data_IF_936477504073
#
_entry.id   IF_936477504073
#
_cell.length_a   1.000
_cell.length_b   1.000
_cell.length_c   1.000
_cell.angle_alpha   90.00
_cell.angle_beta   90.00
_cell.angle_gamma   90.00
#
_symmetry.space_group_name_H-M   'P 1'
#
loop_
_entity.id
_entity.type
_entity.pdbx_description
1 polymer ?
#
# COMPACT_ATOMS: atom_id res chain seq x y z
N UNK A 1 16.19 -14.20 48.41
CA UNK A 1 15.77 -14.43 47.26
C UNK A 1 14.86 -14.02 46.85
N UNK A 2 15.26 -13.07 46.11
CA UNK A 2 14.49 -12.22 45.18
C UNK A 2 14.73 -13.07 43.26
N UNK A 3 14.12 -13.92 43.51
CA UNK A 3 14.06 -14.25 41.78
C UNK A 3 12.79 -13.85 41.31
N UNK A 4 12.43 -12.89 40.52
CA UNK A 4 11.65 -12.01 39.87
C UNK A 4 12.35 -11.49 38.69
N UNK A 5 12.58 -12.24 38.05
CA UNK A 5 12.91 -12.37 36.46
C UNK A 5 11.89 -11.95 35.74
N UNK A 6 11.11 -11.27 35.56
CA UNK A 6 10.33 -10.78 34.96
C UNK A 6 10.42 -11.40 33.41
N UNK A 7 10.29 -12.60 33.03
CA UNK A 7 9.98 -13.21 31.56
C UNK A 7 9.45 -12.34 30.39
N UNK A 8 10.57 -11.79 29.42
CA UNK A 8 10.54 -11.20 28.64
C UNK A 8 9.07 -11.54 27.87
N UNK A 9 7.86 -11.11 27.70
CA UNK A 9 6.44 -11.53 27.04
C UNK A 9 7.33 -11.89 25.61
N UNK A 10 6.64 -13.28 25.29
CA UNK A 10 6.28 -13.33 23.21
C UNK A 10 6.66 -12.03 22.49
N UNK A 11 6.03 -10.76 23.29
CA UNK A 11 6.08 -9.93 22.09
C UNK A 11 7.53 -8.84 22.19
N UNK A 12 8.35 -9.42 23.52
CA UNK A 12 9.19 -7.97 24.02
C UNK A 12 10.51 -9.03 23.08
N UNK A 13 10.26 -10.26 22.56
CA UNK A 13 11.53 -11.03 22.13
C UNK A 13 11.49 -11.28 20.50
N UNK A 14 10.45 -10.39 20.04
CA UNK A 14 10.20 -10.13 18.29
C UNK A 14 11.64 -10.01 17.76
N UNK A 15 12.30 -10.31 16.70
CA UNK A 15 13.10 -9.64 16.13
C UNK A 15 13.34 -8.75 15.32
N UNK A 16 14.01 -7.50 15.22
CA UNK A 16 14.11 -6.31 14.36
C UNK A 16 15.17 -6.18 12.93
N UNK A 17 14.98 -6.10 12.17
CA UNK A 17 15.55 -5.32 11.13
C UNK A 17 15.55 -4.70 10.42
N UNK A 18 15.71 -3.64 10.31
CA UNK A 18 15.85 -2.13 9.37
C UNK A 18 16.11 -1.91 8.12
N UNK A 19 15.68 -2.92 7.47
CA UNK A 19 16.30 -3.02 6.31
C UNK A 19 16.67 -1.85 5.32
N UNK A 20 15.17 -1.54 4.99
CA UNK A 20 14.62 -0.36 4.37
C UNK A 20 15.58 1.12 4.83
N UNK A 21 15.83 0.75 6.10
CA UNK A 21 16.29 2.39 6.73
C UNK A 21 18.44 2.25 6.80
N UNK A 22 18.31 1.00 6.76
CA UNK A 22 20.02 0.97 6.36
C UNK A 22 20.30 1.16 5.05
N UNK A 23 19.52 1.03 3.93
CA UNK A 23 19.41 1.10 2.72
C UNK A 23 19.20 2.06 1.86
N UNK A 24 18.16 2.84 2.29
CA UNK A 24 17.42 4.10 2.29
C UNK A 24 17.79 5.70 2.83
N UNK A 25 17.95 6.60 2.17
CA UNK A 25 18.05 7.76 3.25
C UNK A 25 16.83 8.00 4.21
N UNK A 26 17.08 8.33 5.14
CA UNK A 26 16.32 9.10 6.22
C UNK A 26 16.70 10.17 6.59
N UNK A 27 16.26 11.56 6.95
CA UNK A 27 16.43 12.21 7.02
C UNK A 27 16.64 12.10 8.75
N UNK A 28 17.40 13.22 8.80
CA UNK A 28 17.97 13.28 10.47
C UNK A 28 17.46 14.50 11.40
N UNK A 29 16.76 14.96 10.43
CA UNK A 29 16.09 16.44 11.39
C UNK A 29 14.69 16.01 12.19
N UNK A 30 14.83 16.11 13.61
CA UNK A 30 14.17 15.47 14.73
C UNK A 30 12.96 16.52 14.87
N UNK A 31 12.73 17.96 13.79
CA UNK A 31 11.88 18.63 14.08
C UNK A 31 10.17 17.66 13.56
N UNK A 32 9.45 18.06 14.83
CA UNK A 32 8.54 17.93 15.04
C UNK A 32 7.43 18.37 13.78
N UNK A 33 6.31 17.41 13.41
CA UNK A 33 5.46 18.06 12.67
C UNK A 33 4.89 18.20 11.58
N UNK A 34 4.43 18.15 10.67
CA UNK A 34 4.46 18.56 8.95
C UNK A 34 5.05 19.75 8.15
N UNK A 35 6.38 18.55 7.30
CA UNK A 35 7.31 19.56 6.80
C UNK A 35 7.68 18.85 5.35
N UNK A 36 7.93 19.82 4.56
CA UNK A 36 8.92 19.20 3.71
C UNK A 36 10.14 18.36 3.83
N UNK A 37 10.25 17.52 3.29
CA UNK A 37 11.37 16.65 3.20
C UNK A 37 12.59 16.29 2.22
N UNK A 38 13.53 17.25 2.24
CA UNK A 38 14.09 17.11 0.70
C UNK A 38 15.28 16.02 1.08
N UNK A 39 15.50 15.31 0.07
CA UNK A 39 16.79 14.38 0.05
C UNK A 39 16.41 13.15 1.05
N UNK A 40 15.42 12.36 1.13
CA UNK A 40 14.90 11.55 2.13
C UNK A 40 13.91 10.92 1.65
N UNK A 41 13.89 9.55 1.67
CA UNK A 41 12.90 8.83 1.77
C UNK A 41 11.42 8.51 2.82
N UNK A 42 12.33 8.90 4.30
CA UNK A 42 11.62 8.56 5.50
C UNK A 42 12.31 10.02 6.06
N UNK A 43 11.30 9.95 7.03
CA UNK A 43 11.90 11.23 7.78
C UNK A 43 11.45 10.69 9.47
N UNK A 44 12.15 11.01 10.77
CA UNK A 44 12.11 10.61 12.08
C UNK A 44 10.80 11.23 12.19
N UNK A 45 9.87 10.69 12.71
CA UNK A 45 8.64 11.05 14.02
C UNK A 45 8.96 11.22 15.39
N UNK A 46 8.99 11.91 16.02
CA UNK A 46 9.58 11.98 17.38
C UNK A 46 8.60 12.52 18.16
N UNK A 47 6.92 13.03 17.83
CA UNK A 47 6.10 13.77 18.45
C UNK A 47 4.91 12.77 18.91
N UNK A 48 4.91 11.42 19.77
CA UNK A 48 3.83 11.03 19.64
C UNK A 48 2.87 11.43 20.51
N UNK A 49 1.98 11.67 20.24
CA UNK A 49 0.28 12.08 21.17
C UNK A 49 -0.21 10.15 21.35
N UNK A 50 -0.08 9.96 22.57
CA UNK A 50 -0.61 8.48 23.07
C UNK A 50 -2.05 8.65 23.49
N UNK A 51 -2.56 7.09 22.99
CA UNK A 51 -4.09 7.37 23.05
C UNK A 51 -4.11 6.88 24.25
N UNK A 52 -5.44 7.61 25.16
CA UNK A 52 -5.87 7.30 26.42
C UNK A 52 -6.76 6.25 26.90
N UNK A 53 -6.24 5.62 27.92
CA UNK A 53 -6.50 4.06 27.77
C UNK A 53 -6.75 2.94 26.71
N UNK A 54 -5.81 2.79 26.34
CA UNK A 54 -5.77 2.37 24.83
C UNK A 54 -6.44 0.32 25.23
N UNK A 55 -6.99 -0.10 24.45
CA UNK A 55 -7.99 -1.00 24.42
C UNK A 55 -7.78 -1.73 23.36
N UNK A 56 -7.77 -3.02 22.80
CA UNK A 56 -8.50 -4.01 21.56
C UNK A 56 -9.50 -3.46 21.41
N UNK A 57 -9.94 -3.82 19.68
CA UNK A 57 -11.21 -4.25 19.63
C UNK A 57 -11.38 -5.42 19.16
N UNK A 58 -10.85 -5.36 17.42
CA UNK A 58 -10.61 -6.76 16.97
C UNK A 58 -8.93 -7.29 17.38
N UNK A 59 -8.59 -8.36 17.27
CA UNK A 59 -7.25 -9.06 16.62
C UNK A 59 -7.52 -10.23 15.45
N UNK A 60 -6.63 -9.94 14.55
CA UNK A 60 -7.04 -11.04 13.35
C UNK A 60 -5.90 -12.17 14.01
N UNK A 61 -5.90 -13.18 14.60
CA UNK A 61 -5.07 -14.77 14.10
C UNK A 61 -3.96 -14.79 13.29
N UNK A 62 -5.15 -14.69 12.02
CA UNK A 62 -4.34 -14.88 10.68
C UNK A 62 -3.53 -13.94 10.29
N UNK A 63 -3.65 -12.68 10.65
CA UNK A 63 -2.22 -11.73 10.26
C UNK A 63 -1.32 -11.60 11.26
N UNK A 64 -1.97 -12.13 12.67
CA UNK A 64 -1.06 -12.08 13.99
C UNK A 64 0.23 -13.41 13.69
N UNK A 65 -0.47 -14.49 13.49
CA UNK A 65 0.32 -15.64 12.68
C UNK A 65 1.84 -15.41 11.52
N UNK A 66 1.57 -14.18 11.13
CA UNK A 66 2.71 -13.52 10.12
C UNK A 66 4.17 -12.94 10.86
N UNK A 67 3.85 -12.81 12.17
CA UNK A 67 4.67 -12.27 12.80
C UNK A 67 4.86 -13.33 13.96
N UNK A 68 4.78 -14.65 13.63
CA UNK A 68 5.11 -15.49 14.42
C UNK A 68 3.88 -15.88 15.93
N UNK A 69 2.74 -14.65 16.19
CA UNK A 69 2.36 -14.58 17.33
C UNK A 69 0.65 -14.95 16.97
N UNK A 70 0.35 -15.24 18.16
CA UNK A 70 -1.20 -16.18 18.43
C UNK A 70 -1.76 -14.85 19.12
N UNK A 71 -3.23 -14.96 18.95
CA UNK A 71 -4.15 -14.03 19.79
C UNK A 71 -3.97 -14.23 21.72
N UNK A 72 -4.15 -15.37 21.69
CA UNK A 72 -3.67 -15.46 23.42
C UNK A 72 -1.63 -15.04 23.56
N UNK A 73 -0.91 -14.81 23.02
CA UNK A 73 0.25 -14.28 23.04
C UNK A 73 -0.11 -12.41 23.30
N UNK A 74 -0.95 -12.32 22.37
CA UNK A 74 -1.38 -10.49 22.82
C UNK A 74 -2.54 -10.37 23.51
N UNK A 75 -3.36 -10.96 23.92
CA UNK A 75 -4.54 -10.43 25.11
C UNK A 75 -4.09 -10.96 26.31
N UNK A 76 -3.56 -12.03 26.50
CA UNK A 76 -2.54 -12.31 27.69
C UNK A 76 -1.51 -11.20 28.70
N UNK A 77 -1.30 -10.64 27.58
CA UNK A 77 -0.29 -9.04 28.07
C UNK A 77 -0.69 -8.32 28.51
N UNK A 78 -1.46 -7.71 29.74
CA UNK A 78 -2.27 -6.11 29.83
C UNK A 78 -1.71 -5.08 29.51
N UNK A 79 -0.28 -5.16 28.39
CA UNK A 79 0.58 -4.29 28.33
C UNK A 79 0.42 -4.10 26.72
N UNK A 80 -0.19 -5.28 26.20
CA UNK A 80 -0.63 -5.23 25.07
C UNK A 80 -0.95 -4.61 23.74
N UNK A 81 -1.82 -3.81 24.77
CA UNK A 81 -2.67 -2.36 23.55
C UNK A 81 -1.79 -1.30 23.58
N UNK A 82 -1.07 -1.03 24.52
CA UNK A 82 -0.09 0.06 24.15
C UNK A 82 1.49 -0.35 23.38
N UNK A 83 1.55 -1.82 23.32
CA UNK A 83 2.53 -1.91 22.53
C UNK A 83 2.46 -1.50 21.17
N UNK A 84 0.43 -2.20 20.70
CA UNK A 84 0.08 -1.86 19.50
C UNK A 84 -0.08 -0.75 18.77
N UNK A 85 0.97 0.27 19.42
CA UNK A 85 0.30 1.94 19.48
C UNK A 85 1.49 2.39 18.76
N UNK A 86 1.97 3.80 18.00
CA UNK A 86 3.68 3.83 17.91
C UNK A 86 4.38 4.50 18.87
N UNK A 87 3.66 4.32 20.14
CA UNK A 87 4.19 5.69 21.59
C UNK A 87 5.24 5.13 22.18
N UNK A 88 6.77 5.91 22.15
CA UNK A 88 7.96 5.59 22.81
C UNK A 88 6.91 5.87 24.48
N UNK A 89 7.89 5.31 25.36
CA UNK A 89 8.42 3.95 25.27
C UNK A 89 7.86 2.85 24.96
N UNK A 90 6.51 2.77 25.34
CA UNK A 90 5.67 1.41 25.53
C UNK A 90 5.14 0.65 24.20
N UNK A 91 5.68 1.10 22.91
CA UNK A 91 5.09 0.45 21.85
C UNK A 91 5.93 -0.84 21.96
N UNK A 92 5.83 -1.83 21.28
CA UNK A 92 6.49 -3.03 21.31
C UNK A 92 7.73 -3.00 20.98
N UNK A 93 8.27 -2.20 20.28
CA UNK A 93 9.81 -1.54 19.74
C UNK A 93 10.07 -0.40 20.51
N UNK A 94 10.52 -0.95 21.64
CA UNK A 94 11.69 -0.33 22.30
C UNK A 94 13.21 -0.47 21.45
N UNK A 95 13.42 -0.97 20.60
CA UNK A 95 14.45 -0.87 19.47
C UNK A 95 14.24 -0.88 18.09
N UNK A 96 12.99 0.20 17.56
CA UNK A 96 13.06 0.32 16.29
C UNK A 96 12.85 1.55 16.24
N UNK A 97 12.94 2.68 15.13
CA UNK A 97 12.90 3.68 15.02
C UNK A 97 11.45 4.31 14.23
N UNK A 98 10.67 4.89 14.56
CA UNK A 98 9.46 5.39 14.05
C UNK A 98 9.48 5.92 12.95
N UNK A 99 9.15 5.82 11.81
CA UNK A 99 9.31 6.50 10.91
C UNK A 99 8.30 6.92 9.88
N UNK A 100 8.48 8.11 9.23
CA UNK A 100 7.32 8.40 7.89
C UNK A 100 7.50 8.51 6.99
N UNK A 101 7.11 7.64 5.67
CA UNK A 101 7.66 7.50 4.50
C UNK A 101 6.54 8.84 3.70
N UNK A 102 7.74 9.54 3.08
CA UNK A 102 7.60 10.59 1.75
C UNK A 102 6.87 10.49 1.06
N UNK A 103 5.59 10.75 0.72
CA UNK A 103 4.95 10.63 -0.93
C UNK A 103 4.36 11.71 -1.24
N UNK A 104 4.62 11.92 -3.22
CA UNK A 104 4.08 13.31 -3.64
C UNK A 104 2.37 13.35 -3.65
N UNK A 105 2.28 14.66 -3.85
CA UNK A 105 1.39 15.62 -3.62
C UNK A 105 -0.06 14.93 -3.32
N UNK A 106 -0.77 15.02 -2.22
CA UNK A 106 -1.98 15.85 -1.60
C UNK A 106 -2.69 15.27 -0.28
N UNK A 107 -2.12 14.32 -0.02
CA UNK A 107 -2.71 13.95 1.23
C UNK A 107 -1.99 13.81 2.50
N UNK A 108 -0.51 14.50 3.05
CA UNK A 108 0.20 13.88 3.55
C UNK A 108 0.08 13.16 5.16
N UNK A 109 0.17 12.22 4.62
CA UNK A 109 0.43 10.94 5.41
C UNK A 109 1.13 10.46 6.23
N UNK A 110 1.15 10.81 7.17
CA UNK A 110 2.23 10.69 8.29
C UNK A 110 1.81 9.29 8.62
N UNK A 111 2.68 8.55 7.56
CA UNK A 111 2.61 6.76 7.81
C UNK A 111 3.89 6.11 8.59
N UNK A 112 3.69 6.08 9.97
CA UNK A 112 4.32 5.59 10.80
C UNK A 112 4.95 3.98 10.35
N UNK A 113 6.22 3.89 9.69
CA UNK A 113 6.49 2.47 8.98
C UNK A 113 7.53 1.67 9.86
N UNK A 114 7.41 0.86 10.62
CA UNK A 114 8.24 0.35 11.41
C UNK A 114 8.42 -0.90 10.60
N UNK A 115 9.64 -1.48 10.40
CA UNK A 115 10.16 -2.13 9.58
C UNK A 115 10.45 -3.37 10.38
N UNK A 116 10.40 -4.75 9.81
CA UNK A 116 10.92 -5.50 10.48
C UNK A 116 11.65 -6.72 9.64
N UNK A 117 12.42 -7.56 9.91
CA UNK A 117 13.54 -8.45 9.10
C UNK A 117 12.95 -9.62 9.97
N UNK A 118 12.09 -10.37 10.45
CA UNK A 118 11.99 -11.89 10.42
C UNK A 118 11.14 -12.26 9.17
N UNK A 119 10.83 -13.07 8.44
CA UNK A 119 9.77 -13.20 6.94
C UNK A 119 10.03 -12.30 6.00
N UNK A 120 10.36 -11.19 6.54
CA UNK A 120 9.65 -10.43 5.00
C UNK A 120 8.78 -9.39 5.00
N UNK A 121 8.22 -9.37 5.91
CA UNK A 121 7.04 -8.31 6.51
C UNK A 121 7.48 -7.06 7.23
N UNK A 122 7.12 -5.81 6.35
CA UNK A 122 6.92 -4.41 7.40
C UNK A 122 5.39 -4.22 8.23
N UNK A 123 5.57 -3.36 9.06
CA UNK A 123 4.73 -3.22 10.23
C UNK A 123 4.09 -1.83 9.78
N UNK A 124 2.69 -1.10 9.70
CA UNK A 124 2.44 0.28 9.42
C UNK A 124 1.73 0.53 10.70
N UNK A 125 1.78 1.87 11.48
CA UNK A 125 1.00 2.21 12.31
C UNK A 125 -0.09 2.84 11.88
N UNK A 126 -1.44 2.80 11.11
CA UNK A 126 -2.11 3.94 10.85
C UNK A 126 -3.03 4.49 11.29
N UNK A 127 -2.81 5.74 11.99
CA UNK A 127 -3.19 6.73 13.14
C UNK A 127 -3.57 8.25 12.63
N UNK A 128 -3.80 8.45 11.34
CA UNK A 128 -3.52 9.88 11.40
C UNK A 128 -4.65 10.11 9.94
N UNK A 129 -4.87 11.33 10.08
CA UNK A 129 -5.97 12.15 8.73
C UNK A 129 -4.83 13.41 8.43
N UNK A 130 -5.35 13.63 7.35
CA UNK A 130 -4.85 14.78 6.35
C UNK A 130 -4.56 16.40 6.95
N UNK A 131 -4.08 16.50 6.21
CA UNK A 131 -3.47 18.57 6.48
C UNK A 131 -4.08 19.39 6.97
N UNK A 132 -3.49 19.59 7.88
CA UNK A 132 -4.66 20.57 9.24
C UNK A 132 -6.07 19.86 9.66
N UNK A 133 -5.99 18.30 9.96
CA UNK A 133 -6.50 17.31 10.92
C UNK A 133 -5.41 17.39 11.67
N UNK A 134 -6.25 16.33 12.96
CA UNK A 134 -5.56 16.64 14.31
C UNK A 134 -4.55 15.65 14.59
N UNK A 135 -4.52 14.94 13.32
CA UNK A 135 -3.74 13.63 13.06
C UNK A 135 -3.86 12.39 14.21
N UNK A 136 -5.07 12.32 13.71
CA UNK A 136 -6.32 11.34 14.39
C UNK A 136 -7.04 10.45 13.89
N UNK A 137 -7.21 9.18 13.50
CA UNK A 137 -8.35 8.30 12.94
C UNK A 137 -9.54 7.82 13.89
N UNK A 138 -10.04 8.23 13.49
CA UNK A 138 -11.44 7.58 14.59
C UNK A 138 -11.91 6.29 14.32
N UNK A 139 -12.89 5.50 15.20
CA UNK A 139 -13.01 4.38 15.21
C UNK A 139 -13.67 3.94 14.12
N UNK A 140 -14.48 4.10 13.46
CA UNK A 140 -15.20 3.73 12.51
C UNK A 140 -14.67 3.27 10.71
N UNK A 141 -13.61 4.33 10.71
CA UNK A 141 -13.07 4.10 9.32
C UNK A 141 -12.04 3.34 9.81
N UNK A 142 -11.28 2.79 11.29
CA UNK A 142 -10.13 2.16 11.26
C UNK A 142 -11.06 0.30 11.11
N UNK A 143 -11.98 0.16 12.03
CA UNK A 143 -12.82 -0.78 11.89
C UNK A 143 -13.15 -1.41 9.90
N UNK A 144 -14.01 0.04 9.51
CA UNK A 144 -14.13 -0.56 8.04
C UNK A 144 -12.70 -1.12 7.31
N UNK A 145 -11.49 -0.26 7.74
CA UNK A 145 -10.48 -0.95 7.16
C UNK A 145 -9.76 -2.30 7.62
N UNK A 146 -9.50 -2.37 9.05
CA UNK A 146 -9.76 -3.80 9.47
C UNK A 146 -9.93 -4.75 8.96
N UNK A 147 -11.47 -4.78 9.40
CA UNK A 147 -12.48 -5.65 8.24
C UNK A 147 -12.30 -6.07 6.89
N UNK A 148 -11.98 -4.92 6.03
CA UNK A 148 -12.04 -5.15 4.45
C UNK A 148 -10.58 -5.36 4.09
N UNK A 149 -9.29 -5.44 5.06
CA UNK A 149 -7.92 -5.93 4.75
C UNK A 149 -7.93 -7.59 5.03
N UNK A 150 -8.47 -8.03 6.02
CA UNK A 150 -9.02 -9.13 6.04
C UNK A 150 -9.91 -10.19 5.31
N UNK A 151 -10.65 -9.56 4.86
CA UNK A 151 -11.92 -9.58 3.72
C UNK A 151 -11.20 -9.78 2.70
N UNK A 152 -10.28 -8.88 2.15
CA UNK A 152 -9.85 -8.97 0.57
C UNK A 152 -8.89 -10.20 0.54
N UNK A 153 -8.27 -10.21 1.88
CA UNK A 153 -7.42 -11.41 2.00
C UNK A 153 -8.06 -13.14 1.88
N UNK A 154 -9.16 -13.06 2.66
CA UNK A 154 -9.81 -14.22 2.54
C UNK A 154 -11.16 -14.31 1.24
N UNK A 155 -10.49 -13.14 0.62
CA UNK A 155 -11.36 -13.47 -0.92
C UNK A 155 -10.42 -13.99 -2.23
N UNK A 156 -8.82 -14.20 -1.16
CA UNK A 156 -7.95 -14.56 -2.16
C UNK A 156 -7.16 -13.41 -2.95
N UNK A 157 -7.84 -11.73 -2.37
CA UNK A 157 -7.18 -10.83 -3.16
C UNK A 157 -6.20 -10.54 -2.56
N UNK A 158 -5.01 -9.99 -3.16
CA UNK A 158 -3.51 -9.61 -2.79
C UNK A 158 -4.12 -8.34 -1.90
N UNK A 159 -3.66 -7.93 -0.16
CA UNK A 159 -4.01 -6.36 0.63
C UNK A 159 -2.95 -6.52 1.39
N UNK A 160 -2.73 -5.37 1.54
CA UNK A 160 -2.48 -4.92 3.38
C UNK A 160 -3.13 -5.82 4.01
N UNK A 161 -2.83 -6.67 5.22
CA UNK A 161 -3.01 -7.11 6.52
C UNK A 161 -3.24 -6.14 7.45
N UNK A 162 -4.31 -6.47 8.48
CA UNK A 162 -4.61 -5.39 10.01
C UNK A 162 -4.49 -6.79 11.06
N UNK A 163 -3.55 -6.50 11.85
CA UNK A 163 -3.07 -7.73 12.85
C UNK A 163 -3.81 -7.25 13.96
N UNK A 164 -4.00 -5.78 14.30
CA UNK A 164 -5.32 -4.98 15.40
C UNK A 164 -5.74 -4.13 15.09
N UNK A 165 -6.46 -3.57 16.03
CA UNK A 165 -7.16 -2.47 16.40
C UNK A 165 -7.42 -2.08 17.37
N UNK A 166 -6.58 -0.97 17.85
CA UNK A 166 -6.90 0.01 19.04
C UNK A 166 -7.39 0.91 18.94
N UNK A 167 -8.03 1.06 20.09
CA UNK A 167 -9.46 2.08 20.16
C UNK A 167 -9.00 3.20 21.71
N UNK A 168 -9.58 3.69 21.92
CA UNK A 168 -9.42 4.89 23.32
C UNK A 168 -10.21 5.86 23.66
N UNK A 169 -10.37 6.19 24.88
CA UNK A 169 -11.29 7.10 25.25
C UNK A 169 -10.51 8.57 24.92
N UNK A 170 -9.71 8.74 24.17
CA UNK A 170 -9.30 10.11 23.58
C UNK A 170 -10.38 10.07 22.44
N UNK A 171 -10.91 11.68 22.64
CA UNK A 171 -12.15 11.56 21.00
C UNK A 171 -11.54 12.83 20.26
N UNK A 172 -12.28 12.79 19.18
CA UNK A 172 -11.91 14.08 18.46
C UNK A 172 -13.33 14.48 17.46
N UNK A 173 -13.45 15.31 17.58
CA UNK A 173 -14.52 15.69 16.52
C UNK A 173 -14.76 15.81 14.90
N UNK A 174 -15.40 14.94 14.62
CA UNK A 174 -15.37 15.06 12.94
C UNK A 174 -16.97 15.04 12.23
N UNK A 175 -17.15 15.29 11.09
CA UNK A 175 -18.54 15.75 10.84
C UNK A 175 -18.42 14.64 9.55
N UNK A 176 -18.92 12.82 9.81
CA UNK A 176 -18.88 12.04 8.99
C UNK A 176 -19.97 12.54 7.49
N UNK A 177 -21.07 13.12 8.01
CA UNK A 177 -21.76 13.16 6.66
C UNK A 177 -21.37 14.61 5.76
N UNK A 178 -20.35 15.16 5.91
CA UNK A 178 -20.15 16.21 5.43
C UNK A 178 -21.39 17.54 5.12
N UNK A 179 -22.09 17.54 6.32
CA UNK A 179 -23.39 18.59 6.55
C UNK A 179 -22.98 19.35 7.67
N UNK A 180 -22.22 19.42 8.21
CA UNK A 180 -21.76 20.50 9.38
C UNK A 180 -22.20 20.07 10.48
N UNK A 181 -22.53 18.63 10.81
CA UNK A 181 -23.32 18.15 11.89
C UNK A 181 -21.61 17.45 12.27
N UNK A 182 -20.89 17.68 13.48
CA UNK A 182 -20.12 17.72 14.29
C UNK A 182 -20.68 16.70 15.30
N UNK A 183 -19.53 15.14 15.39
CA UNK A 183 -20.06 13.82 15.78
C UNK A 183 -18.36 13.86 17.16
N UNK A 184 -18.48 13.52 18.09
CA UNK A 184 -17.52 13.33 19.14
C UNK A 184 -17.05 11.84 18.65
N UNK A 185 -16.31 11.31 17.87
CA UNK A 185 -15.72 10.55 17.54
C UNK A 185 -14.14 9.50 18.58
N UNK A 186 -14.16 8.26 19.25
CA UNK A 186 -13.26 7.45 19.76
C UNK A 186 -12.28 7.48 19.02
N UNK A 187 -10.55 7.70 18.95
CA UNK A 187 -9.81 7.82 18.26
C UNK A 187 -8.95 6.20 18.24
N UNK A 188 -8.90 5.77 17.52
CA UNK A 188 -8.29 4.68 17.10
C UNK A 188 -7.00 4.48 15.98
N UNK A 189 -6.13 3.50 16.09
CA UNK A 189 -5.14 2.59 15.57
C UNK A 189 -5.50 1.23 15.24
N UNK A 190 -4.96 1.21 13.53
CA UNK A 190 -4.76 -0.26 13.05
C UNK A 190 -3.25 -0.23 12.96
N UNK A 191 -2.71 -1.34 13.24
CA UNK A 191 -1.66 -2.38 13.09
C UNK A 191 -1.80 -2.99 11.45
N UNK A 192 -1.41 -2.12 10.69
CA UNK A 192 -1.34 -3.28 9.27
C UNK A 192 0.10 -3.84 8.99
N UNK A 193 -0.17 -4.92 8.02
CA UNK A 193 1.20 -6.01 7.67
C UNK A 193 1.07 -5.45 6.34
N UNK A 194 2.39 -6.05 5.64
CA UNK A 194 2.87 -6.06 4.11
C UNK A 194 3.91 -6.62 4.14
N UNK A 195 4.57 -6.89 3.00
CA UNK A 195 6.01 -7.22 2.60
C UNK A 195 6.44 -5.60 3.02
N UNK A 196 5.92 -5.07 1.54
CA UNK A 196 6.35 -3.39 1.40
C UNK A 196 5.18 -2.52 1.57
N UNK A 197 5.77 -1.31 2.22
CA UNK A 197 4.29 -0.08 1.87
C UNK A 197 4.99 0.81 1.02
N UNK A 198 6.12 0.67 0.40
CA UNK A 198 6.32 1.67 -0.85
C UNK A 198 5.10 1.49 -2.18
N UNK A 199 4.49 2.40 -2.69
CA UNK A 199 3.84 3.08 -3.72
C UNK A 199 4.30 3.70 -4.67
N UNK A 200 3.75 3.99 -5.79
CA UNK A 200 4.03 4.52 -6.84
C UNK A 200 4.25 5.88 -6.79
N UNK A 201 3.86 6.79 -5.74
CA UNK A 201 3.73 8.04 -5.19
C UNK A 201 5.60 8.15 -4.45
N UNK A 202 5.74 6.94 -3.89
CA UNK A 202 7.16 6.90 -3.30
C UNK A 202 7.84 7.52 -4.10
N UNK A 203 8.18 7.04 -5.50
CA UNK A 203 9.11 7.69 -6.65
C UNK A 203 8.55 8.96 -7.21
N UNK A 204 7.44 9.24 -6.93
CA UNK A 204 6.82 10.93 -7.40
C UNK A 204 7.87 12.14 -6.54
N UNK A 205 8.22 11.97 -5.25
CA UNK A 205 8.80 12.68 -4.84
C UNK A 205 9.92 12.84 -5.00
N UNK A 206 10.67 12.41 -6.00
CA UNK A 206 12.10 12.81 -7.10
C UNK A 206 11.57 13.17 -8.49
N UNK A 207 9.73 13.74 -8.53
CA UNK A 207 9.81 14.27 -10.03
C UNK A 207 9.71 15.77 -9.89
N UNK A 208 9.93 16.15 -11.06
CA UNK A 208 10.70 17.74 -11.46
C UNK A 208 9.41 18.36 -11.74
N UNK A 209 9.37 19.78 -11.81
CA UNK A 209 8.24 20.90 -11.51
C UNK A 209 7.55 20.23 -13.28
N UNK A 210 5.81 20.13 -12.81
CA UNK A 210 4.99 19.60 -13.51
C UNK A 210 4.77 21.12 -13.90
N UNK A 211 4.57 21.10 -15.26
CA UNK A 211 4.22 22.21 -15.76
C UNK A 211 2.82 22.85 -15.84
N UNK A 212 2.15 22.17 -16.00
CA UNK A 212 0.45 22.40 -15.35
C UNK A 212 0.31 22.99 -13.87
N UNK A 213 0.87 22.59 -13.33
CA UNK A 213 0.34 22.30 -11.41
C UNK A 213 1.16 23.28 -11.08
N UNK A 214 2.66 23.48 -11.63
CA UNK A 214 3.44 24.23 -10.95
C UNK A 214 4.58 23.54 -9.91
N UNK A 215 3.67 22.31 -9.35
CA UNK A 215 4.01 21.60 -8.22
C UNK A 215 5.77 20.62 -8.73
N UNK A 216 6.20 20.26 -7.62
CA UNK A 216 7.49 19.25 -7.60
C UNK A 216 7.46 18.89 -6.50
N UNK A 217 7.82 17.43 -6.31
CA UNK A 217 8.51 16.82 -5.25
C UNK A 217 9.39 17.07 -4.26
N UNK A 218 9.27 17.10 -3.12
CA UNK A 218 10.55 17.34 -2.16
C UNK A 218 11.98 17.06 -1.93
N UNK A 219 12.10 16.02 -3.39
CA UNK A 219 13.61 15.71 -3.59
C UNK A 219 13.52 15.71 -4.95
N UNK A 220 12.66 16.48 -5.67
CA UNK A 220 12.77 16.86 -7.34
C UNK A 220 14.87 17.29 -7.34
N UNK A 221 15.35 16.19 -8.57
CA UNK A 221 16.33 16.12 -9.58
C UNK A 221 17.10 15.70 -8.41
N UNK A 222 17.12 14.86 -7.12
CA UNK A 222 17.68 13.69 -6.67
C UNK A 222 17.26 12.40 -7.02
N UNK A 223 18.03 12.16 -8.64
CA UNK A 223 18.13 10.69 -9.38
C UNK A 223 19.07 10.09 -8.15
N UNK A 224 19.83 10.42 -7.71
CA UNK A 224 20.88 9.46 -7.04
C UNK A 224 20.16 8.47 -5.89
N UNK A 225 18.71 8.93 -4.87
CA UNK A 225 18.37 8.97 -4.12
C UNK A 225 16.51 8.06 -4.94
N UNK A 226 16.85 8.42 -5.75
CA UNK A 226 15.38 7.66 -6.56
C UNK A 226 16.13 6.24 -7.51
N UNK A 227 17.37 6.48 -7.49
CA UNK A 227 18.25 4.77 -8.41
C UNK A 227 18.28 4.18 -7.32
N UNK A 228 18.52 4.49 -6.12
CA UNK A 228 18.82 3.94 -4.32
C UNK A 228 17.40 3.18 -4.03
N UNK A 229 16.23 4.32 -4.58
CA UNK A 229 14.84 3.31 -3.83
C UNK A 229 14.50 2.44 -4.90
N UNK A 230 14.98 2.36 -6.24
CA UNK A 230 14.39 1.51 -7.23
C UNK A 230 15.29 0.39 -7.06
N UNK A 231 16.78 0.69 -6.73
CA UNK A 231 17.21 -0.90 -6.69
C UNK A 231 17.11 -1.78 -5.40
N UNK A 232 16.75 -0.92 -4.57
CA UNK A 232 16.15 -1.61 -3.03
C UNK A 232 14.97 -2.21 -3.37
N UNK A 233 13.78 -1.55 -4.26
CA UNK A 233 12.40 -1.97 -4.35
C UNK A 233 13.21 -3.72 -5.50
N UNK A 234 13.98 -3.71 -6.75
CA UNK A 234 14.18 -4.08 -7.24
C UNK A 234 14.66 -5.72 -6.79
N UNK A 235 16.00 -5.30 -5.88
CA UNK A 235 16.22 -6.54 -5.59
C UNK A 235 16.06 -7.29 -4.11
N UNK A 236 15.15 -6.26 -3.96
CA UNK A 236 13.79 -6.86 -2.19
C UNK A 236 13.15 -7.70 -2.79
N UNK A 237 12.50 -7.48 -3.92
CA UNK A 237 10.98 -7.99 -4.30
C UNK A 237 10.46 -8.26 -5.48
N UNK A 238 11.72 -8.55 -6.70
CA UNK A 238 11.75 -8.93 -8.27
C UNK A 238 12.65 -9.59 -8.39
N UNK A 239 12.88 -10.13 -9.24
CA UNK A 239 13.95 -11.28 -10.18
C UNK A 239 15.18 -10.78 -11.10
N UNK A 240 14.86 -9.06 -11.78
CA UNK A 240 16.02 -8.49 -12.33
C UNK A 240 14.99 -7.57 -12.89
N UNK A 241 15.65 -7.38 -14.73
CA UNK A 241 15.13 -6.42 -15.83
C UNK A 241 13.55 -6.09 -15.81
N UNK A 242 12.88 -7.56 -15.44
CA UNK A 242 11.26 -7.70 -15.72
C UNK A 242 10.52 -6.83 -14.91
N UNK A 243 11.01 -5.68 -13.49
CA UNK A 243 10.59 -5.50 -12.59
C UNK A 243 9.38 -4.99 -12.57
N UNK A 244 9.31 -3.84 -13.73
CA UNK A 244 8.25 -3.09 -14.55
C UNK A 244 6.83 -3.52 -15.33
N UNK A 245 7.70 -5.19 -15.66
CA UNK A 245 6.32 -5.99 -16.17
C UNK A 245 5.38 -6.55 -15.31
N UNK A 246 6.38 -7.27 -14.25
CA UNK A 246 5.94 -7.90 -13.02
C UNK A 246 4.95 -6.93 -12.10
N UNK A 247 4.98 -5.41 -12.08
CA UNK A 247 4.50 -4.75 -11.51
C UNK A 247 3.19 -4.50 -12.26
N UNK A 248 2.69 -3.98 -13.80
CA UNK A 248 2.06 -4.18 -14.46
C UNK A 248 1.33 -5.48 -14.10
N UNK A 249 1.82 -6.48 -14.40
CA UNK A 249 1.18 -7.79 -14.03
C UNK A 249 0.43 -8.22 -12.90
N UNK A 250 0.81 -7.36 -12.06
CA UNK A 250 0.07 -7.87 -10.29
C UNK A 250 -0.35 -6.54 -10.38
N UNK A 251 -0.81 -5.30 -10.95
CA UNK A 251 -1.22 -4.03 -10.80
C UNK A 251 -2.85 -4.88 -11.58
N UNK A 252 -2.62 -5.15 -12.69
CA UNK A 252 -3.68 -5.84 -14.17
C UNK A 252 -4.95 -7.08 -13.32
N UNK A 253 -3.77 -8.10 -12.72
CA UNK A 253 -4.20 -9.11 -11.99
C UNK A 253 -5.09 -8.39 -10.71
N UNK A 254 -4.87 -7.64 -9.63
CA UNK A 254 -5.56 -6.82 -8.47
C UNK A 254 -6.49 -6.37 -9.09
N UNK A 255 -7.07 -5.21 -10.57
CA UNK A 255 -7.76 -4.57 -10.43
C UNK A 255 -8.45 -5.62 -10.85
N UNK A 256 -8.48 -6.53 -11.69
CA UNK A 256 -9.32 -7.25 -12.18
C UNK A 256 -10.06 -8.41 -11.50
N UNK A 257 -9.02 -8.83 -10.01
CA UNK A 257 -9.93 -9.53 -9.02
C UNK A 257 -10.91 -8.40 -8.00
N UNK A 258 -10.68 -7.41 -7.95
CA UNK A 258 -11.80 -5.77 -7.88
C UNK A 258 -13.05 -5.89 -8.29
N UNK A 259 -12.96 -5.92 -9.96
CA UNK A 259 -14.06 -5.77 -10.82
C UNK A 259 -15.11 -7.37 -10.69
N UNK A 260 -14.13 -8.49 -10.45
CA UNK A 260 -14.95 -9.84 -10.50
C UNK A 260 -15.57 -9.91 -8.66
N UNK A 261 -15.38 -9.11 -8.01
CA UNK A 261 -15.94 -9.07 -6.66
C UNK A 261 -16.79 -7.67 -6.31
N UNK A 262 -16.64 -7.10 -7.44
CA UNK A 262 -17.59 -5.86 -7.25
C UNK A 262 -17.00 -4.71 -6.23
N UNK A 263 -15.77 -4.77 -5.58
CA UNK A 263 -15.54 -3.84 -5.38
C UNK A 263 -14.72 -2.79 -5.98
N UNK A 264 -14.95 -1.35 -5.27
CA UNK A 264 -14.51 -0.25 -5.65
C UNK A 264 -14.03 0.67 -4.38
N UNK A 265 -12.60 0.98 -4.99
CA UNK A 265 -11.57 1.26 -4.24
C UNK A 265 -11.74 3.13 -3.49
N UNK A 266 -12.23 3.99 -4.75
CA UNK A 266 -13.07 5.06 -4.58
C UNK A 266 -11.70 6.55 -3.98
N UNK A 267 -10.49 6.29 -4.38
CA UNK A 267 -9.26 6.64 -4.32
C UNK A 267 -8.28 6.14 -5.00
N UNK A 268 -8.02 5.91 -6.19
CA UNK A 268 -7.11 5.68 -6.61
C UNK A 268 -6.29 6.37 -7.43
N UNK A 269 -5.58 7.50 -6.39
CA UNK A 269 -4.18 8.25 -6.63
C UNK A 269 -3.25 7.18 -6.50
N UNK A 270 -1.97 8.09 -6.97
CA UNK A 270 -1.00 6.87 -7.45
C UNK A 270 0.24 6.69 -6.01
N UNK A 271 -0.04 7.54 -5.19
CA UNK A 271 0.31 7.28 -3.68
C UNK A 271 -0.63 6.10 -3.10
N UNK A 272 -1.42 5.59 -3.89
CA UNK A 272 -2.84 4.61 -2.61
C UNK A 272 -2.65 3.78 -3.73
N UNK A 273 -1.40 3.48 -4.81
CA UNK A 273 -0.76 2.34 -5.58
C UNK A 273 0.21 1.47 -4.88
N UNK A 274 -0.18 0.20 -4.36
CA UNK A 274 0.74 -0.57 -4.12
C UNK A 274 2.19 -1.00 -5.17
N UNK A 275 3.52 -0.43 -4.59
CA UNK A 275 4.12 -1.23 -5.95
C UNK A 275 4.40 -2.96 -5.95
N UNK A 276 3.26 -3.36 -5.15
CA UNK A 276 3.43 -4.75 -5.47
C UNK A 276 2.30 -5.50 -5.86
N UNK A 277 1.45 -4.42 -5.96
CA UNK A 277 0.13 -4.97 -6.58
C UNK A 277 -0.66 -5.59 -5.30
N UNK A 278 -0.72 -4.40 -4.29
CA UNK A 278 -1.46 -4.86 -2.96
C UNK A 278 -2.61 -4.09 -3.41
N UNK A 279 -3.70 -4.56 -2.46
CA UNK A 279 -4.86 -3.32 -2.21
C UNK A 279 -4.59 -2.60 -0.82
N UNK A 280 -4.43 -1.53 -0.83
CA UNK A 280 -4.30 -0.94 0.36
C UNK A 280 -4.91 0.69 0.59
N UNK A 281 -4.62 0.98 2.03
CA UNK A 281 -4.99 2.13 1.88
C UNK A 281 -6.89 2.31 2.07
N UNK A 282 -7.06 1.12 2.43
CA UNK A 282 -9.06 1.40 2.86
C UNK A 282 -9.67 2.86 3.32
N UNK A 283 -10.33 3.63 2.17
CA UNK A 283 -11.01 4.80 3.08
C UNK A 283 -12.22 4.72 2.57
N UNK A 284 -12.62 5.84 1.46
CA UNK A 284 -14.06 5.49 1.20
C UNK A 284 -14.49 4.46 0.28
N UNK A 285 -14.06 3.28 0.26
CA UNK A 285 -14.16 1.89 -0.47
C UNK A 285 -15.46 1.47 -0.48
N UNK A 286 -15.83 0.57 -0.99
CA UNK A 286 -17.48 -0.22 -0.99
C UNK A 286 -17.15 -1.23 -2.04
N UNK A 287 -18.30 -2.01 -1.67
CA UNK A 287 -18.56 -3.54 -2.63
C UNK A 287 -19.90 -3.17 -2.93
N UNK A 288 -20.41 -3.29 -4.17
CA UNK A 288 -21.63 -2.90 -4.60
C UNK A 288 -22.03 -3.81 -4.68
N UNK A 289 -23.42 -3.55 -3.92
CA UNK A 289 -25.02 -4.52 -3.48
C UNK A 289 -25.48 -4.50 -4.59
N UNK A 290 -25.99 -3.93 -5.41
CA UNK A 290 -26.52 -3.87 -6.79
C UNK A 290 -25.22 -3.87 -7.61
N UNK A 291 -25.22 -4.26 -8.87
CA UNK A 291 -24.42 -3.72 -10.16
C UNK A 291 -24.76 -2.89 -10.91
N UNK A 292 -23.93 -2.01 -10.71
CA UNK A 292 -24.08 -0.70 -11.35
C UNK A 292 -22.38 -0.27 -12.08
N UNK A 293 -22.03 -0.15 -13.28
CA UNK A 293 -20.97 0.16 -13.39
C UNK A 293 -20.36 1.67 -13.31
N UNK A 294 -21.32 2.38 -12.93
CA UNK A 294 -21.12 3.81 -13.14
C UNK A 294 -20.96 3.81 -11.21
N UNK A 295 -21.02 3.01 -10.11
CA UNK A 295 -20.96 2.89 -8.94
C UNK A 295 -19.70 4.00 -8.63
N UNK A 296 -20.27 4.83 -7.76
CA UNK A 296 -18.92 5.58 -6.79
C UNK A 296 -18.72 5.36 -5.44
N UNK A 297 -18.21 5.26 -4.39
CA UNK A 297 -18.47 4.69 -3.21
C UNK A 297 -17.68 5.98 -2.76
N UNK A 298 -17.05 6.99 -3.15
CA UNK A 298 -16.19 8.25 -2.19
C UNK A 298 -17.30 9.30 -3.09
N UNK A 299 -18.08 9.80 -1.58
CA UNK A 299 -18.73 10.90 -1.96
C UNK A 299 -17.73 12.57 -2.71
N UNK A 300 -17.09 12.72 -2.13
CA UNK A 300 -16.30 13.63 -3.03
C UNK A 300 -15.83 13.44 -4.39
N UNK A 301 -15.76 12.16 -4.67
CA UNK A 301 -15.61 11.99 -6.65
C UNK A 301 -16.84 12.60 -7.22
N UNK A 302 -17.48 13.82 -7.11
CA UNK A 302 -18.26 14.53 -7.93
C UNK A 302 -17.91 14.16 -9.15
N UNK A 303 -16.84 13.91 -9.85
CA UNK A 303 -15.89 14.18 -11.29
C UNK A 303 -16.49 12.32 -11.90
N UNK A 304 -16.67 11.19 -10.68
CA UNK A 304 -16.35 9.66 -11.15
C UNK A 304 -15.35 9.09 -11.86
N UNK A 305 -14.33 10.03 -11.24
CA UNK A 305 -12.90 9.39 -11.71
C UNK A 305 -12.54 8.45 -10.89
N UNK A 306 -12.98 7.91 -10.21
CA UNK A 306 -13.02 6.23 -9.46
C UNK A 306 -13.75 5.71 -9.21
N UNK A 307 -14.93 5.54 -10.40
CA UNK A 307 -16.08 4.66 -10.87
C UNK A 307 -15.26 3.44 -10.63
N UNK A 308 -16.64 2.41 -10.13
CA UNK A 308 -15.95 0.85 -10.31
C UNK A 308 -15.49 0.46 -11.97
N UNK A 309 -16.16 0.89 -13.28
CA UNK A 309 -16.18 0.83 -14.51
C UNK A 309 -14.46 1.43 -14.98
N UNK A 310 -13.67 3.04 -14.36
CA UNK A 310 -12.88 3.49 -14.40
C UNK A 310 -11.73 2.83 -13.50
N UNK A 311 -11.76 1.70 -12.44
CA UNK A 311 -10.76 1.49 -12.05
C UNK A 311 -9.51 0.56 -13.00
N UNK A 312 -9.74 0.38 -14.13
CA UNK A 312 -8.99 -0.30 -14.78
C UNK A 312 -8.29 0.80 -15.74
N UNK A 313 -8.85 1.74 -16.01
CA UNK A 313 -8.06 2.65 -16.74
C UNK A 313 -7.39 4.09 -16.07
N UNK A 314 -7.68 4.18 -14.25
CA UNK A 314 -7.14 4.67 -13.82
C UNK A 314 -5.77 3.85 -13.52
N UNK A 315 -5.89 2.62 -13.09
CA UNK A 315 -4.55 1.62 -12.56
C UNK A 315 -3.59 2.07 -14.09
N UNK A 316 -4.08 1.95 -14.88
CA UNK A 316 -3.36 1.90 -16.34
C UNK A 316 -2.46 3.15 -16.62
N UNK A 317 -3.13 4.24 -15.92
CA UNK A 317 -2.49 5.48 -16.03
C UNK A 317 -2.15 6.24 -14.80
N UNK A 318 -2.25 4.99 -13.96
CA UNK A 318 -1.52 5.09 -12.87
C UNK A 318 0.13 4.31 -12.97
N UNK A 319 -0.06 3.56 -13.65
CA UNK A 319 1.37 2.53 -14.02
C UNK A 319 2.12 3.48 -15.41
N UNK A 320 1.40 4.28 -16.00
CA UNK A 320 2.14 5.43 -17.23
C UNK A 320 2.89 6.48 -16.10
N UNK A 321 2.50 6.82 -15.31
CA UNK A 321 2.51 7.83 -14.12
C UNK A 321 4.32 7.34 -13.72
N UNK A 322 3.96 6.36 -13.10
CA UNK A 322 5.07 4.92 -12.97
C UNK A 322 6.33 5.11 -13.32
N UNK A 323 6.07 4.97 -15.06
CA UNK A 323 7.03 4.69 -15.97
C UNK A 323 7.94 5.92 -15.97
N UNK A 324 6.99 7.12 -16.42
CA UNK A 324 7.65 8.84 -16.11
C UNK A 324 8.61 8.75 -15.35
N UNK A 325 8.44 8.19 -14.13
CA UNK A 325 9.05 8.69 -13.26
C UNK A 325 10.58 7.86 -13.11
N UNK A 326 9.82 6.88 -13.66
CA UNK A 326 11.36 6.00 -13.17
C UNK A 326 12.23 6.23 -14.41
N UNK A 327 11.83 6.82 -15.08
CA UNK A 327 12.96 7.09 -16.40
C UNK A 327 12.17 6.85 -17.77
N UNK A 328 12.75 7.96 -18.84
CA UNK A 328 12.46 8.13 -20.29
C UNK A 328 12.77 6.84 -20.70
N UNK A 329 14.08 6.41 -20.32
CA UNK A 329 14.46 4.98 -20.93
C UNK A 329 13.69 3.76 -20.98
N UNK A 330 12.82 3.83 -20.13
CA UNK A 330 12.27 2.65 -19.74
C UNK A 330 10.40 2.91 -20.50
N UNK A 331 10.28 4.01 -20.70
CA UNK A 331 8.80 4.18 -21.39
C UNK A 331 8.87 4.11 -22.94
N UNK A 332 10.00 4.42 -23.70
CA UNK A 332 9.92 3.82 -25.26
C UNK A 332 9.71 2.29 -25.19
N UNK A 333 10.56 1.36 -24.67
CA UNK A 333 10.59 0.20 -24.81
C UNK A 333 9.40 -0.53 -24.09
N UNK A 334 8.74 -0.32 -22.95
CA UNK A 334 7.49 -0.87 -22.19
C UNK A 334 6.26 -0.12 -22.63
N UNK A 335 6.02 0.78 -22.86
CA UNK A 335 4.75 1.66 -23.38
C UNK A 335 4.21 0.75 -24.69
N UNK A 336 4.97 0.51 -25.56
CA UNK A 336 4.42 0.11 -26.86
C UNK A 336 3.95 -1.05 -26.55
N UNK A 337 4.60 -1.79 -25.96
CA UNK A 337 4.24 -3.90 -25.68
C UNK A 337 3.63 -3.69 -24.64
N UNK A 338 3.45 -3.06 -23.61
CA UNK A 338 3.16 -3.30 -22.16
C UNK A 338 2.01 -2.56 -21.89
N UNK A 339 1.58 -1.38 -22.44
CA UNK A 339 0.23 -1.31 -22.54
C UNK A 339 -0.93 -1.89 -23.17
N UNK A 340 -0.32 -2.55 -24.16
CA UNK A 340 -1.00 -3.72 -24.63
C UNK A 340 -1.09 -4.59 -24.01
N UNK A 341 0.02 -5.77 -23.05
CA UNK A 341 -0.25 -6.58 -22.36
C UNK A 341 -1.16 -5.95 -21.17
N UNK A 342 -1.50 -5.34 -20.46
CA UNK A 342 -1.93 -4.66 -19.40
C UNK A 342 -3.65 -4.79 -19.95
N UNK A 343 -3.96 -4.08 -21.40
CA UNK A 343 -4.85 -4.14 -21.84
C UNK A 343 -5.57 -5.55 -21.84
N UNK A 344 -5.05 -6.25 -22.62
CA UNK A 344 -4.79 -7.73 -23.21
C UNK A 344 -5.05 -8.63 -21.83
N UNK A 345 -4.05 -8.21 -20.92
CA UNK A 345 -4.40 -9.14 -19.67
C UNK A 345 -5.66 -9.08 -18.56
N UNK A 346 -6.21 -7.35 -18.75
CA UNK A 346 -7.08 -7.44 -17.82
C UNK A 346 -7.74 -7.54 -18.93
N UNK A 347 -8.08 -7.80 -20.22
CA UNK A 347 -9.59 -8.00 -21.07
C UNK A 347 -9.87 -9.83 -20.78
N UNK A 348 -8.27 -10.55 -20.99
CA UNK A 348 -8.78 -11.90 -20.75
C UNK A 348 -9.27 -12.52 -19.57
N UNK A 349 -8.39 -11.56 -18.26
CA UNK A 349 -9.20 -11.94 -16.88
C UNK A 349 -10.54 -11.34 -16.88
N UNK A 350 -11.33 -10.77 -17.41
CA UNK A 350 -12.52 -10.25 -17.45
C UNK A 350 -13.64 -11.24 -18.01
N UNK A 351 -13.09 -11.73 -19.07
CA UNK A 351 -13.22 -12.76 -19.81
C UNK A 351 -13.40 -14.27 -19.44
N UNK A 352 -12.90 -14.71 -18.48
CA UNK A 352 -13.00 -16.04 -17.59
C UNK A 352 -14.23 -16.07 -16.88
N UNK A 353 -14.83 -17.03 -16.87
CA UNK A 353 -16.07 -17.19 -16.23
C UNK A 353 -16.09 -17.70 -14.72
N UNK A 354 -16.38 -17.80 -13.55
CA UNK A 354 -16.17 -17.72 -12.48
C UNK A 354 -16.32 -19.81 -12.22
N UNK A 355 -15.74 -20.48 -12.07
CA UNK A 355 -15.53 -21.73 -11.65
C UNK A 355 -16.62 -22.10 -10.70
N UNK A 356 -17.26 -23.50 -11.22
CA UNK A 356 -18.30 -23.55 -10.93
C UNK A 356 -17.98 -24.97 -9.49
N UNK A 357 -18.60 -25.18 -8.72
CA UNK A 357 -18.50 -26.19 -7.55
C UNK A 357 -17.83 -27.74 -7.91
N UNK A 358 -16.87 -27.67 -8.30
CA UNK A 358 -16.25 -29.04 -8.99
C UNK A 358 -15.41 -28.99 -9.77
N UNK A 359 -15.00 -27.91 -10.55
CA UNK A 359 -14.13 -27.71 -11.90
C UNK A 359 -12.57 -28.12 -11.79
N UNK A 360 -11.93 -28.68 -12.19
CA UNK A 360 -10.40 -29.07 -12.21
C UNK A 360 -9.96 -27.63 -12.94
N UNK A 361 -8.84 -27.46 -11.33
CA UNK A 361 -7.98 -26.23 -11.80
C UNK A 361 -7.36 -26.54 -13.55
N UNK A 362 -7.12 -27.03 -13.79
CA UNK A 362 -6.42 -27.14 -15.48
C UNK A 362 -7.57 -26.72 -16.27
N UNK A 363 -9.02 -27.25 -16.08
CA UNK A 363 -10.32 -27.03 -17.04
C UNK A 363 -10.11 -25.55 -17.20
N UNK A 364 -10.12 -24.68 -15.92
CA UNK A 364 -10.67 -23.52 -16.06
C UNK A 364 -9.46 -22.37 -16.16
N UNK A 365 -8.64 -23.00 -16.12
CA UNK A 365 -6.62 -22.07 -16.12
C UNK A 365 -6.27 -22.04 -17.39
N UNK A 366 -6.30 -23.21 -18.06
CA UNK A 366 -5.30 -23.93 -19.32
C UNK A 366 -6.36 -22.87 -20.32
N UNK A 367 -7.61 -22.77 -20.80
CA UNK A 367 -7.81 -21.22 -21.81
C UNK A 367 -7.28 -20.13 -21.50
N UNK A 368 -7.06 -20.16 -20.34
CA UNK A 368 -6.75 -18.27 -20.13
C UNK A 368 -4.97 -18.28 -20.30
N UNK A 369 -4.38 -19.28 -19.97
CA UNK A 369 -2.95 -19.35 -20.36
C UNK A 369 -2.61 -19.96 -21.89
N UNK A 370 -3.55 -20.20 -22.17
CA UNK A 370 -3.30 -20.38 -23.92
C UNK A 370 -3.70 -19.46 -24.46
N UNK A 371 -4.81 -18.73 -24.14
CA UNK A 371 -5.15 -17.21 -24.87
C UNK A 371 -4.28 -16.20 -24.34
N UNK A 372 -3.63 -16.44 -23.37
CA UNK A 372 -2.54 -15.09 -22.95
C UNK A 372 -1.04 -15.26 -23.79
N UNK A 373 -1.10 -16.52 -24.12
CA UNK A 373 0.29 -17.30 -24.76
C UNK A 373 0.34 -16.92 -26.62
N UNK A 374 -0.87 -16.96 -26.52
CA UNK A 374 -1.60 -16.92 -27.98
C UNK A 374 -1.31 -15.33 -28.27
N UNK A 375 -1.70 -14.38 -27.30
CA UNK A 375 -1.71 -12.80 -27.71
C UNK A 375 -0.26 -12.15 -27.59
N UNK A 376 0.79 -13.02 -26.75
CA UNK A 376 2.14 -12.21 -26.97
C UNK A 376 2.59 -12.37 -28.16
N UNK A 377 3.25 -11.56 -28.52
CA UNK A 377 4.28 -11.67 -30.22
C UNK A 377 5.06 -12.82 -29.51
N UNK A 378 5.47 -13.39 -30.48
CA UNK A 378 6.11 -14.48 -31.14
C UNK A 378 7.54 -14.21 -31.22
N UNK A 379 8.57 -14.80 -30.64
CA UNK A 379 10.26 -14.29 -30.69
C UNK A 379 10.51 -13.96 -32.60
N UNK A 380 10.09 -14.45 -33.18
CA UNK A 380 10.21 -14.16 -34.72
C UNK A 380 9.67 -12.86 -35.18
N UNK A 381 8.26 -12.66 -35.15
CA UNK A 381 7.25 -11.17 -34.66
C UNK A 381 8.37 -9.93 -34.28
N UNK A 382 9.05 -10.65 -32.83
CA UNK A 382 9.74 -9.42 -32.26
C UNK A 382 11.15 -9.31 -33.60
N UNK A 383 11.74 -10.30 -33.83
CA UNK A 383 12.72 -9.87 -34.59
C UNK A 383 12.77 -9.98 -35.67
N UNK A 384 11.26 -9.36 -36.47
CA UNK A 384 11.30 -9.18 -37.79
C UNK A 384 10.91 -7.40 -37.17
N UNK A 385 10.58 -6.92 -36.14
CA UNK A 385 10.36 -5.83 -35.73
C UNK A 385 11.47 -4.73 -35.08
N UNK A 386 12.57 -5.81 -34.76
CA UNK A 386 13.59 -5.20 -34.50
C UNK A 386 14.47 -5.18 -35.15
N UNK A 387 14.54 -5.57 -36.52
CA UNK A 387 15.53 -5.35 -37.56
C UNK A 387 16.66 -3.92 -37.09
N UNK A 388 17.83 -3.71 -36.41
CA UNK A 388 18.73 -2.88 -36.77
C UNK A 388 18.59 -2.17 -38.03
N UNK A 389 17.78 -0.38 -38.47
CA UNK A 389 17.76 -0.03 -39.39
C UNK A 389 19.38 1.15 -39.02
N UNK A 390 20.82 0.27 -38.98
CA UNK A 390 21.72 1.11 -39.13
C UNK A 390 22.33 0.97 -41.12
N UNK A 391 22.01 1.83 -41.47
CA UNK A 391 22.50 2.52 -42.72
C UNK A 391 23.79 2.48 -42.57
N UNK A 392 24.70 1.40 -43.62
CA UNK A 392 26.23 0.98 -43.19
C UNK A 392 26.53 2.62 -44.11
N UNK A 393 27.75 3.32 -43.00
CA UNK A 393 28.13 4.43 -43.08
C UNK A 393 29.73 3.60 -43.07
#
# INVERSE_FOLDING_TARGET
MDSSQSASSTLEQLAFNNTALQRLPVDASDQPGSRTVPGACFSRYCSFRPLLRPRFVPLSQSALSLLGLSVQDVSGDPLAPEYHLPTFPHSFFHKAEPLCECTHKFEWRIVVNIFFWDFGISIQYHSLTFLNGDGRKVLRFSIREFLCSEAMFALGIPTTRAASLVTSDLHVSRDPPNNGERVSECCSVVMRLAPSFIRFGSFQIFQGRDEFSGLQGPSAGRDDIRAQLLDYVIESFYLNLSFFREVMMWTSKLVAQWQCVGFCHGVLNTDNMSILGLTLDYGPFGFMERFDPDFVCNASDKRRHYSYQAQPAVCHWNLTHLAEVLGPELIVIIFFNAGADFTNTFRLLSRVPWPEKGDDERVTVGPVADLIVEQCASIEELKVANKPTMEDR
#
